data_IF_464227363832
#
_entry.id   IF_464227363832
#
_cell.length_a   1.000
_cell.length_b   1.000
_cell.length_c   1.000
_cell.angle_alpha   90.00
_cell.angle_beta   90.00
_cell.angle_gamma   90.00
#
_symmetry.space_group_name_H-M   'P 1'
#
loop_
_entity.id
_entity.type
_entity.pdbx_description
1 polymer ?
#
# COMPACT_ATOMS: atom_id res chain seq x y z
N UNK A 1 -12.48 7.75 5.72
CA UNK A 1 -11.97 6.21 5.04
C UNK A 1 -11.73 5.98 3.30
N UNK A 2 -11.48 6.95 2.70
CA UNK A 2 -11.79 7.13 1.19
C UNK A 2 -11.02 5.78 0.35
N UNK A 3 -9.26 5.82 0.93
CA UNK A 3 -8.77 5.01 0.90
C UNK A 3 -8.95 3.46 0.45
N UNK A 4 -9.90 3.19 1.81
CA UNK A 4 -10.06 1.58 1.75
C UNK A 4 -10.92 1.59 0.67
N UNK A 5 -12.23 2.51 0.60
CA UNK A 5 -12.83 2.41 -0.44
C UNK A 5 -12.67 2.36 -1.86
N UNK A 6 -11.23 3.32 -2.24
CA UNK A 6 -10.73 3.21 -3.31
C UNK A 6 -10.35 1.87 -3.72
N UNK A 7 -9.46 1.37 -2.57
CA UNK A 7 -8.65 0.00 -3.10
C UNK A 7 -10.25 -0.96 -3.29
N UNK A 8 -11.00 -1.47 -2.64
CA UNK A 8 -12.20 -2.48 -2.99
C UNK A 8 -12.18 -1.98 -3.62
N UNK A 9 -13.10 -0.79 -4.59
CA UNK A 9 -13.36 -0.22 -5.40
C UNK A 9 -12.60 -1.00 -6.99
N UNK A 10 -11.32 -0.46 -6.81
CA UNK A 10 -10.22 -0.86 -7.73
C UNK A 10 -10.06 -2.29 -8.04
N UNK A 11 -10.24 -3.49 -6.54
CA UNK A 11 -10.54 -4.37 -6.66
C UNK A 11 -11.36 -5.45 -7.58
N UNK A 12 -12.20 -4.73 -7.21
CA UNK A 12 -13.84 -5.22 -7.77
C UNK A 12 -13.72 -4.65 -9.12
N UNK A 13 -13.41 -3.81 -10.12
CA UNK A 13 -13.05 -3.39 -11.43
C UNK A 13 -11.96 -4.80 -12.08
N UNK A 14 -11.11 -4.61 -11.09
CA UNK A 14 -10.19 -5.68 -11.82
C UNK A 14 -10.38 -7.09 -12.56
N UNK A 15 -11.28 -7.81 -10.66
CA UNK A 15 -11.73 -9.12 -11.04
C UNK A 15 -13.05 -8.85 -12.26
N UNK A 16 -13.76 -7.99 -12.11
CA UNK A 16 -14.92 -7.88 -13.25
C UNK A 16 -14.16 -7.62 -14.77
N UNK A 17 -13.32 -7.02 -14.94
CA UNK A 17 -12.98 -6.40 -16.28
C UNK A 17 -11.95 -7.37 -16.80
N UNK A 18 -11.39 -8.76 -15.74
CA UNK A 18 -10.10 -9.20 -16.25
C UNK A 18 -9.66 -9.05 -17.71
N UNK A 19 -8.24 -8.34 -16.58
CA UNK A 19 -7.48 -7.16 -17.87
C UNK A 19 -6.26 -8.27 -17.41
N UNK A 20 -5.26 -8.46 -18.68
CA UNK A 20 -4.20 -9.60 -18.46
C UNK A 20 -3.30 -8.59 -18.99
N UNK A 21 -2.05 -8.65 -18.45
CA UNK A 21 -0.94 -8.01 -18.28
C UNK A 21 -0.37 -8.77 -18.33
N UNK A 22 0.93 -8.35 -19.76
CA UNK A 22 1.86 -9.19 -20.31
C UNK A 22 3.01 -9.52 -19.01
N UNK A 23 3.27 -11.01 -18.71
CA UNK A 23 4.54 -11.01 -18.11
C UNK A 23 6.15 -10.01 -17.61
N UNK A 24 6.27 -9.57 -18.75
CA UNK A 24 7.33 -9.01 -19.02
C UNK A 24 7.38 -7.58 -17.79
N UNK A 25 6.02 -7.02 -17.51
CA UNK A 25 5.69 -5.90 -16.80
C UNK A 25 5.29 -6.30 -15.20
N UNK A 26 5.84 -8.14 -15.46
CA UNK A 26 4.75 -8.14 -13.43
C UNK A 26 6.06 -7.67 -12.15
N UNK A 27 6.92 -7.26 -12.95
CA UNK A 27 8.18 -6.82 -12.17
C UNK A 27 7.18 -5.55 -11.41
N UNK A 28 7.38 -4.59 -12.55
CA UNK A 28 6.76 -2.95 -12.20
C UNK A 28 5.13 -3.32 -12.05
N UNK A 29 4.57 -4.31 -11.97
CA UNK A 29 2.69 -4.15 -11.32
C UNK A 29 3.19 -4.88 -9.91
N UNK A 30 3.94 -5.42 -9.46
CA UNK A 30 4.29 -6.14 -8.09
C UNK A 30 4.51 -5.27 -7.55
N UNK A 31 5.67 -4.52 -7.39
CA UNK A 31 6.30 -3.32 -6.45
C UNK A 31 4.84 -2.04 -6.76
N UNK A 32 4.24 -1.55 -8.43
CA UNK A 32 3.47 -0.51 -8.27
C UNK A 32 2.28 -1.34 -7.19
N UNK A 33 1.39 -2.35 -6.71
CA UNK A 33 0.70 -2.72 -6.43
C UNK A 33 1.11 -2.51 -5.04
N UNK A 34 2.31 -2.68 -4.25
CA UNK A 34 2.70 -2.61 -2.88
C UNK A 34 3.15 -1.51 -2.57
N UNK A 35 3.91 -0.81 -3.37
CA UNK A 35 3.73 0.84 -2.96
C UNK A 35 2.08 1.31 -3.08
N UNK A 36 0.78 0.91 -3.65
CA UNK A 36 -0.01 1.89 -3.40
C UNK A 36 -0.62 0.96 -1.89
N UNK A 37 -0.49 -0.67 -1.61
CA UNK A 37 -1.11 -0.77 -0.34
C UNK A 37 -0.26 -0.69 1.10
N UNK A 38 0.93 -0.19 0.52
CA UNK A 38 1.79 0.48 1.39
C UNK A 38 0.95 2.03 1.86
N UNK A 39 0.57 2.89 1.06
CA UNK A 39 0.52 3.95 1.05
C UNK A 39 -1.30 3.90 1.70
N UNK A 40 -2.03 2.63 1.33
CA UNK A 40 -3.58 2.46 1.29
C UNK A 40 -3.26 2.02 2.90
N UNK A 41 -2.50 1.41 3.92
CA UNK A 41 -2.45 0.52 4.86
C UNK A 41 -1.56 2.06 5.88
N UNK A 42 -0.60 2.98 5.27
CA UNK A 42 0.00 4.03 6.28
C UNK A 42 -1.57 4.93 6.30
N UNK A 43 -2.52 5.29 5.44
CA UNK A 43 -3.57 5.83 5.35
C UNK A 43 -4.64 5.44 6.56
N UNK A 44 -4.56 4.18 6.25
CA UNK A 44 -5.75 3.62 7.50
C UNK A 44 -5.30 3.71 9.07
N UNK A 45 -4.05 3.63 9.03
CA UNK A 45 -2.89 4.07 10.24
C UNK A 45 -3.39 5.21 10.93
N UNK A 46 -2.83 6.14 9.99
CA UNK A 46 -3.28 7.91 10.36
C UNK A 46 -4.98 8.20 10.41
N UNK A 47 -5.71 7.66 9.79
CA UNK A 47 -6.61 8.23 9.86
C UNK A 47 -7.43 7.45 11.83
N UNK A 48 -6.81 6.01 12.11
CA UNK A 48 -7.74 5.59 13.16
C UNK A 48 -6.55 6.52 14.89
N UNK A 49 -5.32 6.78 13.99
CA UNK A 49 -4.43 8.11 14.70
C UNK A 49 -5.11 8.90 14.38
N UNK A 50 -5.82 9.25 14.47
CA UNK A 50 -6.60 11.21 14.31
C UNK A 50 -5.56 11.74 13.66
N UNK A 51 -4.14 11.50 12.74
CA UNK A 51 -3.26 11.98 11.90
C UNK A 51 -3.21 12.36 10.69
N UNK A 52 -4.40 12.00 9.82
CA UNK A 52 -4.15 11.35 7.95
C UNK A 52 -4.15 13.17 7.84
N UNK A 53 -3.41 13.27 7.38
CA UNK A 53 -3.06 14.41 6.13
C UNK A 53 -2.86 13.56 4.37
N UNK A 54 -4.52 14.27 4.00
CA UNK A 54 -4.41 14.24 2.43
C UNK A 54 -3.14 14.43 1.58
N UNK A 55 -2.66 15.99 1.67
CA UNK A 55 -1.52 15.55 0.87
C UNK A 55 -0.57 14.85 0.92
N UNK A 56 -0.07 14.43 2.32
CA UNK A 56 1.19 13.18 2.24
C UNK A 56 0.42 12.08 2.50
N UNK A 57 -0.86 11.79 2.16
CA UNK A 57 -1.09 10.52 1.67
C UNK A 57 -1.30 10.48 0.09
N UNK A 58 -1.44 11.38 -1.00
CA UNK A 58 -1.36 11.79 -2.19
C UNK A 58 -0.26 11.55 -2.98
N UNK A 59 1.04 12.29 -1.77
CA UNK A 59 1.91 12.35 -2.38
C UNK A 59 2.84 11.19 -1.93
N UNK A 60 2.88 10.87 -1.09
CA UNK A 60 3.15 9.39 -0.76
C UNK A 60 2.66 8.65 -1.75
N UNK A 61 1.75 8.09 -1.96
CA UNK A 61 0.82 6.83 -2.87
C UNK A 61 1.82 7.27 -3.83
N UNK A 62 1.59 8.57 -5.05
CA UNK A 62 2.50 8.68 -6.44
C UNK A 62 4.10 8.47 -5.87
N UNK A 63 4.59 9.15 -5.10
CA UNK A 63 6.06 9.35 -4.89
C UNK A 63 6.48 7.72 -5.02
N UNK A 64 5.71 7.08 -4.54
CA UNK A 64 6.49 5.89 -3.90
C UNK A 64 6.12 4.99 -4.83
N UNK A 65 4.79 4.91 -5.70
CA UNK A 65 5.08 4.00 -6.84
C UNK A 65 6.00 4.44 -8.08
N UNK A 66 6.42 5.62 -8.47
CA UNK A 66 7.37 6.12 -9.22
C UNK A 66 8.58 6.08 -8.99
N UNK A 67 9.00 6.10 -7.60
CA UNK A 67 10.08 5.43 -7.15
C UNK A 67 9.75 4.00 -7.56
N UNK A 68 9.45 3.16 -7.14
CA UNK A 68 9.21 1.76 -6.82
C UNK A 68 9.52 1.39 -8.50
N UNK A 69 8.27 2.28 -9.69
CA UNK A 69 8.56 1.66 -10.80
C UNK A 69 10.47 2.30 -11.55
N UNK A 70 10.77 3.20 -10.91
CA UNK A 70 12.21 3.85 -11.28
C UNK A 70 13.36 2.82 -11.12
N UNK A 71 12.80 1.84 -9.85
CA UNK A 71 14.02 0.96 -9.57
C UNK A 71 13.80 -0.41 -10.20
N UNK A 72 12.43 -0.62 -11.04
CA UNK A 72 12.37 -2.02 -11.53
C UNK A 72 12.75 -1.70 -12.76
N UNK A 73 12.52 -0.21 -13.15
CA UNK A 73 13.19 -0.13 -14.90
C UNK A 73 14.58 -0.10 -14.74
N UNK A 74 15.58 0.34 -13.59
CA UNK A 74 16.73 -0.12 -13.40
C UNK A 74 17.31 -0.95 -13.21
N UNK A 75 16.97 -2.00 -12.80
CA UNK A 75 16.72 -2.91 -12.69
C UNK A 75 16.88 -4.17 -14.04
N UNK A 76 15.68 -3.54 -14.56
CA UNK A 76 15.63 -4.15 -16.05
C UNK A 76 16.42 -3.78 -16.90
N UNK A 77 17.28 -2.73 -16.57
CA UNK A 77 18.58 -2.13 -17.89
C UNK A 77 19.54 -3.29 -17.69
N UNK A 78 19.82 -3.23 -16.10
CA UNK A 78 20.92 -3.44 -15.40
C UNK A 78 21.36 -4.95 -15.73
N UNK A 79 20.11 -5.99 -15.52
CA UNK A 79 19.92 -7.30 -15.34
C UNK A 79 19.93 -7.79 -14.13
N UNK A 80 19.21 -7.08 -13.22
CA UNK A 80 19.62 -7.10 -11.84
C UNK A 80 18.25 -7.34 -11.24
N UNK A 81 17.50 -7.96 -10.35
CA UNK A 81 16.60 -8.02 -9.91
C UNK A 81 15.84 -7.04 -8.97
N UNK A 82 16.26 -5.71 -8.93
CA UNK A 82 16.78 -4.35 -8.20
C UNK A 82 15.08 -4.22 -7.21
N UNK A 83 14.06 -4.36 -7.76
CA UNK A 83 12.67 -4.60 -7.66
C UNK A 83 12.74 -5.46 -6.62
N UNK A 84 13.27 -6.25 -5.99
CA UNK A 84 13.18 -7.27 -4.71
C UNK A 84 13.36 -6.31 -3.58
N UNK A 85 14.65 -5.28 -3.79
CA UNK A 85 14.52 -3.96 -2.75
C UNK A 85 13.73 -3.69 -2.20
N UNK A 86 12.50 -3.02 -3.34
CA UNK A 86 11.06 -2.19 -2.48
C UNK A 86 10.07 -2.99 -2.30
N UNK A 87 9.88 -4.48 -2.77
CA UNK A 87 9.29 -6.00 -1.98
C UNK A 87 9.40 -5.58 -1.08
N UNK A 88 10.63 -6.18 -0.14
CA UNK A 88 11.04 -6.09 0.95
C UNK A 88 10.38 -5.07 1.99
N UNK A 89 11.24 -3.69 1.28
CA UNK A 89 10.69 -2.33 2.17
C UNK A 89 9.07 -2.18 2.32
N UNK A 90 8.39 -2.32 1.34
CA UNK A 90 6.81 -2.04 1.24
C UNK A 90 6.40 -3.32 2.01
N UNK A 91 6.66 -4.70 1.57
CA UNK A 91 6.19 -5.63 2.42
C UNK A 91 6.20 -5.21 4.11
N UNK A 92 7.61 -5.18 4.02
CA UNK A 92 7.80 -4.82 5.91
C UNK A 92 7.14 -3.93 6.34
N UNK A 93 6.72 -2.67 5.40
CA UNK A 93 6.04 -1.51 6.04
C UNK A 93 4.49 -1.91 6.25
N UNK A 94 4.16 -2.68 4.95
CA UNK A 94 2.60 -3.01 5.08
C UNK A 94 2.31 -3.74 6.30
N UNK A 95 3.49 -5.05 6.99
CA UNK A 95 3.14 -5.89 7.82
C UNK A 95 3.16 -5.08 9.03
N UNK A 96 4.06 -3.74 9.44
CA UNK A 96 4.25 -3.09 10.29
C UNK A 96 2.88 -2.36 10.43
N UNK A 97 2.61 -1.58 9.50
CA UNK A 97 1.32 -0.87 9.71
C UNK A 97 -0.32 -1.57 9.62
N UNK A 98 -0.07 -2.66 9.75
CA UNK A 98 -1.44 -3.72 10.13
C UNK A 98 -1.45 -4.21 11.38
N UNK A 99 0.20 -4.62 12.30
CA UNK A 99 -0.03 -4.50 13.13
C UNK A 99 -0.45 -3.45 13.98
N UNK A 100 0.15 -2.11 13.93
CA UNK A 100 -0.64 -1.25 14.60
C UNK A 100 -2.43 -0.73 13.92
N UNK A 101 -2.49 -0.83 13.13
CA UNK A 101 -4.00 -0.93 12.85
C UNK A 101 -4.83 -1.68 13.90
N UNK A 102 -4.05 -3.18 13.93
CA UNK A 102 -4.72 -4.10 14.83
C UNK A 102 -5.14 -4.24 15.92
N UNK A 103 -3.55 -3.55 16.27
CA UNK A 103 -3.38 -3.08 18.10
C UNK A 103 -4.57 -1.48 18.14
N UNK A 104 -4.97 -0.52 17.29
CA UNK A 104 -5.44 0.63 17.62
C UNK A 104 -7.33 0.34 17.26
N UNK A 105 -7.35 -0.78 16.46
CA UNK A 105 -9.29 -1.22 16.52
C UNK A 105 -8.97 -1.97 17.85
N UNK A 106 -8.20 -3.09 18.41
CA UNK A 106 -8.55 -3.69 19.66
C UNK A 106 -8.68 -2.98 20.86
N UNK A 107 -7.68 -1.77 21.32
CA UNK A 107 -7.52 -0.72 22.09
C UNK A 107 -8.97 0.18 21.55
N UNK A 108 -9.51 0.35 20.96
CA UNK A 108 -10.50 1.41 20.63
C UNK A 108 -11.70 0.46 21.10
N UNK A 109 -11.87 -0.76 20.79
CA UNK A 109 -12.92 -1.39 20.69
C UNK A 109 -13.09 -2.08 22.55
N UNK A 110 -11.71 -2.25 23.32
CA UNK A 110 -11.68 -1.82 24.90
C UNK A 110 -12.35 -0.95 25.37
N UNK A 111 -11.63 0.61 25.06
CA UNK A 111 -12.29 1.01 25.72
C UNK A 111 -13.82 1.62 25.49
N UNK A 112 -14.93 1.12 24.45
CA UNK A 112 -15.87 1.19 24.47
C UNK A 112 -16.54 0.28 25.33
N UNK A 113 -16.06 -1.14 25.48
CA UNK A 113 -16.20 -2.16 26.06
C UNK A 113 -16.38 -1.90 28.08
N UNK A 114 -15.36 -1.16 28.39
CA UNK A 114 -14.83 -0.74 29.39
C UNK A 114 -15.85 0.33 29.97
N UNK A 115 -16.77 1.46 29.25
CA UNK A 115 -16.74 2.30 30.01
C UNK A 115 -16.54 4.26 30.24
N UNK A 116 -14.83 3.91 29.61
CA UNK A 116 -14.35 5.17 29.05
C UNK A 116 -14.98 6.17 27.78
#
# INVERSE_FOLDING_TARGET
MIAIIGLLFGIILGVVFDVNIPERFSPYMSVAILACLDSVFGAVRANLSKSFQADIFISGFFGNAVLAAALAYLGDKLGIPIYIAAVIVFGGRIFDNFAIIRRLIIEKYKSRQWGD
#
